data_IF_381709685146
#
_entry.id   IF_381709685146
#
_cell.length_a   1.000
_cell.length_b   1.000
_cell.length_c   1.000
_cell.angle_alpha   90.00
_cell.angle_beta   90.00
_cell.angle_gamma   90.00
#
_symmetry.space_group_name_H-M   'P 1'
#
loop_
_entity.id
_entity.type
_entity.pdbx_description
1 polymer ?
2 water ?
#
# COMPACT_ATOMS: atom_id res chain seq x y z
N UNK A 31 -25.41 12.42 -6.88
CA UNK A 31 -24.62 11.38 -6.20
C UNK A 31 -24.49 11.61 -4.69
N UNK A 32 -24.39 10.54 -3.93
CA UNK A 32 -24.22 10.65 -2.45
C UNK A 32 -22.75 10.99 -2.21
N UNK A 33 -22.51 12.00 -1.39
CA UNK A 33 -21.13 12.44 -1.11
C UNK A 33 -20.46 11.30 -0.38
N UNK A 34 -19.32 10.84 -0.89
CA UNK A 34 -18.67 9.70 -0.22
C UNK A 34 -17.17 9.94 -0.13
N UNK A 35 -16.55 9.21 0.76
CA UNK A 35 -15.09 9.35 0.99
C UNK A 35 -14.25 8.80 -0.14
N UNK A 36 -13.09 9.40 -0.30
CA UNK A 36 -12.04 8.86 -1.19
C UNK A 36 -11.23 7.94 -0.27
N UNK A 37 -10.42 7.07 -0.87
CA UNK A 37 -9.57 6.18 -0.06
C UNK A 37 -8.70 7.06 0.84
N UNK A 38 -8.08 8.09 0.26
CA UNK A 38 -7.15 8.96 1.03
C UNK A 38 -7.87 9.64 2.19
N UNK A 39 -9.06 10.18 1.93
CA UNK A 39 -9.83 10.89 2.96
C UNK A 39 -10.20 9.94 4.09
N UNK A 40 -10.62 8.72 3.75
CA UNK A 40 -11.08 7.80 4.80
C UNK A 40 -9.87 7.27 5.59
N UNK A 41 -8.77 7.06 4.88
CA UNK A 41 -7.53 6.61 5.58
C UNK A 41 -7.14 7.70 6.59
N UNK A 42 -7.29 8.98 6.20
CA UNK A 42 -6.90 10.10 7.12
C UNK A 42 -7.86 10.13 8.31
N UNK A 43 -9.15 9.94 8.03
CA UNK A 43 -10.18 9.96 9.10
C UNK A 43 -9.88 8.86 10.12
N UNK A 44 -9.53 7.67 9.63
CA UNK A 44 -9.19 6.52 10.52
C UNK A 44 -7.98 6.87 11.36
N UNK A 45 -6.97 7.52 10.79
CA UNK A 45 -5.72 7.84 11.53
C UNK A 45 -6.05 8.88 12.61
N UNK A 46 -6.94 9.82 12.31
CA UNK A 46 -7.31 10.86 13.31
C UNK A 46 -8.02 10.16 14.47
N UNK A 47 -8.84 9.13 14.17
CA UNK A 47 -9.57 8.39 15.22
C UNK A 47 -8.59 7.53 16.03
N UNK A 48 -7.59 6.98 15.36
CA UNK A 48 -6.59 6.15 16.08
C UNK A 48 -5.79 7.05 17.02
N UNK A 49 -5.43 8.22 16.54
CA UNK A 49 -4.63 9.16 17.38
C UNK A 49 -5.47 9.60 18.56
N UNK A 50 -6.75 9.88 18.32
CA UNK A 50 -7.64 10.35 19.40
C UNK A 50 -7.81 9.25 20.46
N UNK A 51 -7.96 8.00 20.03
CA UNK A 51 -8.16 6.89 20.98
C UNK A 51 -6.97 6.76 21.92
N UNK A 52 -5.80 7.25 21.50
CA UNK A 52 -4.56 7.15 22.34
C UNK A 52 -4.38 8.40 23.21
N UNK A 53 -5.20 9.44 23.02
CA UNK A 53 -5.06 10.67 23.84
C UNK A 53 -5.52 10.31 25.25
N UNK A 54 -4.67 10.42 26.30
CA UNK A 54 -5.09 10.05 27.66
C UNK A 54 -6.39 10.76 28.09
N UNK A 55 -6.57 12.00 27.65
CA UNK A 55 -7.79 12.77 28.02
C UNK A 55 -8.87 12.64 26.95
N UNK A 56 -8.87 11.55 26.18
CA UNK A 56 -9.90 11.32 25.15
C UNK A 56 -11.26 11.09 25.82
N UNK A 57 -12.30 11.73 25.28
CA UNK A 57 -13.70 11.57 25.74
C UNK A 57 -14.35 10.59 24.75
N UNK A 58 -14.91 9.49 25.26
CA UNK A 58 -15.60 8.52 24.37
C UNK A 58 -16.93 8.09 25.02
N UNK A 59 -17.97 7.88 24.22
CA UNK A 59 -19.28 7.41 24.75
C UNK A 59 -19.37 5.89 24.58
N UNK A 60 -18.23 5.22 24.33
CA UNK A 60 -18.15 3.75 24.24
C UNK A 60 -16.82 3.34 24.91
N UNK A 61 -16.65 2.04 25.20
CA UNK A 61 -15.42 1.53 25.86
C UNK A 61 -14.22 1.58 24.90
N UNK A 62 -13.03 1.41 25.48
CA UNK A 62 -11.79 1.41 24.66
C UNK A 62 -11.85 0.20 23.69
N UNK A 63 -12.37 -0.93 24.15
CA UNK A 63 -12.47 -2.15 23.32
C UNK A 63 -13.46 -1.94 22.18
N UNK A 64 -14.58 -1.25 22.44
CA UNK A 64 -15.58 -0.99 21.38
C UNK A 64 -14.93 -0.06 20.35
N UNK A 65 -14.18 0.93 20.80
CA UNK A 65 -13.55 1.89 19.83
C UNK A 65 -12.50 1.16 18.99
N UNK A 66 -11.71 0.28 19.61
CA UNK A 66 -10.69 -0.47 18.84
C UNK A 66 -11.37 -1.39 17.83
N UNK A 67 -12.52 -1.98 18.21
CA UNK A 67 -13.33 -2.85 17.33
C UNK A 67 -13.89 -2.04 16.15
N UNK A 68 -14.42 -0.84 16.44
CA UNK A 68 -14.95 0.06 15.38
C UNK A 68 -13.81 0.45 14.41
N UNK A 69 -12.63 0.82 14.92
CA UNK A 69 -11.48 1.16 14.05
C UNK A 69 -11.13 -0.05 13.15
N UNK A 70 -11.16 -1.26 13.70
CA UNK A 70 -10.84 -2.47 12.90
C UNK A 70 -11.85 -2.57 11.75
N UNK A 71 -13.14 -2.39 12.05
CA UNK A 71 -14.22 -2.43 11.03
C UNK A 71 -13.96 -1.34 9.99
N UNK A 72 -13.56 -0.14 10.42
CA UNK A 72 -13.32 0.93 9.42
C UNK A 72 -12.15 0.54 8.50
N UNK A 73 -11.09 -0.05 9.04
CA UNK A 73 -9.94 -0.50 8.20
C UNK A 73 -10.42 -1.51 7.14
N UNK A 74 -11.38 -2.39 7.49
CA UNK A 74 -11.94 -3.35 6.50
C UNK A 74 -12.72 -2.58 5.44
N UNK A 75 -13.46 -1.54 5.84
CA UNK A 75 -14.26 -0.74 4.87
C UNK A 75 -13.29 0.03 3.96
N UNK A 76 -12.19 0.55 4.52
CA UNK A 76 -11.21 1.31 3.72
C UNK A 76 -10.71 0.45 2.57
N UNK A 77 -10.34 -0.81 2.86
CA UNK A 77 -9.84 -1.72 1.82
C UNK A 77 -10.95 -1.98 0.80
N UNK A 78 -12.21 -2.03 1.24
CA UNK A 78 -13.33 -2.26 0.29
C UNK A 78 -13.48 -1.05 -0.63
N UNK A 79 -13.08 0.14 -0.20
CA UNK A 79 -13.13 1.32 -1.10
C UNK A 79 -12.21 1.03 -2.30
N UNK A 80 -11.00 0.52 -2.04
CA UNK A 80 -10.01 0.18 -3.08
C UNK A 80 -10.44 -1.07 -3.90
N UNK A 81 -10.85 -2.13 -3.21
CA UNK A 81 -11.14 -3.44 -3.88
C UNK A 81 -12.57 -3.63 -4.37
N UNK A 82 -13.52 -2.83 -3.92
CA UNK A 82 -14.95 -3.03 -4.34
C UNK A 82 -15.62 -1.69 -4.69
N UNK A 83 -14.91 -0.57 -4.60
CA UNK A 83 -15.57 0.72 -4.91
C UNK A 83 -16.63 1.06 -3.89
N UNK A 84 -16.47 0.57 -2.67
CA UNK A 84 -17.44 0.88 -1.59
C UNK A 84 -17.58 2.40 -1.42
N UNK A 85 -18.83 2.87 -1.41
CA UNK A 85 -19.18 4.29 -1.22
C UNK A 85 -19.59 4.47 0.25
N UNK A 86 -18.71 5.05 1.05
CA UNK A 86 -18.95 5.33 2.50
C UNK A 86 -19.40 6.78 2.55
N UNK A 87 -20.66 7.01 2.91
CA UNK A 87 -21.18 8.38 2.92
C UNK A 87 -20.33 9.30 3.79
N UNK A 88 -20.00 10.46 3.24
CA UNK A 88 -19.13 11.45 3.94
C UNK A 88 -20.01 12.45 4.67
N UNK A 89 -19.63 12.92 5.87
CA UNK A 89 -20.43 13.94 6.55
C UNK A 89 -20.46 15.21 5.69
N UNK A 90 -21.56 15.95 5.77
CA UNK A 90 -21.67 17.30 5.11
C UNK A 90 -21.70 18.33 6.26
N UNK A 91 -20.89 19.38 6.15
CA UNK A 91 -20.81 20.50 7.13
C UNK A 91 -21.71 21.64 6.64
N UNK A 92 -22.19 22.48 7.55
CA UNK A 92 -23.19 23.52 7.19
C UNK A 92 -22.56 24.91 7.17
N UNK A 93 -21.30 25.05 7.59
CA UNK A 93 -20.66 26.39 7.51
C UNK A 93 -19.81 26.45 6.23
N UNK B 31 -23.29 -2.51 -18.37
CA UNK B 31 -23.89 -1.19 -18.69
C UNK B 31 -22.98 -0.05 -18.29
N UNK B 32 -23.50 0.96 -17.59
CA UNK B 32 -22.64 2.08 -17.14
C UNK B 32 -22.06 1.70 -15.78
N UNK B 33 -20.73 1.50 -15.76
CA UNK B 33 -20.01 1.07 -14.55
C UNK B 33 -18.68 1.82 -14.50
N UNK B 34 -18.23 2.12 -13.29
CA UNK B 34 -16.94 2.82 -13.10
C UNK B 34 -15.95 1.82 -12.50
N UNK B 35 -14.68 1.94 -12.90
CA UNK B 35 -13.61 1.07 -12.36
C UNK B 35 -13.35 1.33 -10.87
N UNK B 36 -13.02 0.25 -10.18
CA UNK B 36 -12.51 0.35 -8.80
C UNK B 36 -11.01 0.50 -8.96
N UNK B 37 -10.32 0.91 -7.92
CA UNK B 37 -8.86 0.99 -7.99
C UNK B 37 -8.30 -0.38 -8.40
N UNK B 38 -8.82 -1.43 -7.79
CA UNK B 38 -8.32 -2.81 -8.05
C UNK B 38 -8.53 -3.20 -9.51
N UNK B 39 -9.73 -2.90 -10.04
CA UNK B 39 -10.05 -3.25 -11.44
C UNK B 39 -9.15 -2.48 -12.40
N UNK B 40 -8.94 -1.20 -12.13
CA UNK B 40 -8.12 -0.39 -13.06
C UNK B 40 -6.66 -0.82 -12.98
N UNK B 41 -6.21 -1.12 -11.76
CA UNK B 41 -4.81 -1.61 -11.61
C UNK B 41 -4.67 -2.92 -12.42
N UNK B 42 -5.69 -3.78 -12.41
CA UNK B 42 -5.63 -5.07 -13.16
C UNK B 42 -5.64 -4.78 -14.67
N UNK B 43 -6.45 -3.83 -15.10
CA UNK B 43 -6.53 -3.45 -16.54
C UNK B 43 -5.15 -2.95 -17.01
N UNK B 44 -4.48 -2.14 -16.19
CA UNK B 44 -3.13 -1.62 -16.52
C UNK B 44 -2.15 -2.80 -16.65
N UNK B 45 -2.26 -3.79 -15.76
CA UNK B 45 -1.32 -4.96 -15.81
C UNK B 45 -1.61 -5.79 -17.07
N UNK B 46 -2.88 -5.90 -17.44
CA UNK B 46 -3.25 -6.68 -18.66
C UNK B 46 -2.68 -5.96 -19.87
N UNK B 47 -2.63 -4.62 -19.85
CA UNK B 47 -2.04 -3.84 -20.98
C UNK B 47 -0.53 -4.01 -20.98
N UNK B 48 0.09 -4.09 -19.81
CA UNK B 48 1.56 -4.29 -19.72
C UNK B 48 1.87 -5.68 -20.29
N UNK B 49 1.03 -6.67 -19.96
CA UNK B 49 1.25 -8.05 -20.46
C UNK B 49 1.08 -8.06 -21.98
N UNK B 50 0.08 -7.34 -22.49
CA UNK B 50 -0.15 -7.21 -23.96
C UNK B 50 1.07 -6.58 -24.64
N UNK B 51 1.61 -5.50 -24.06
CA UNK B 51 2.76 -4.79 -24.66
C UNK B 51 3.98 -5.73 -24.77
N UNK B 52 4.01 -6.79 -23.95
CA UNK B 52 5.16 -7.74 -23.95
C UNK B 52 5.06 -8.74 -25.10
N UNK B 53 3.88 -8.87 -25.75
CA UNK B 53 3.89 -9.66 -27.02
C UNK B 53 3.66 -8.62 -28.12
N UNK B 54 4.74 -8.04 -28.67
CA UNK B 54 4.63 -7.04 -29.73
C UNK B 54 3.73 -7.52 -30.87
N UNK B 55 3.75 -8.83 -31.16
CA UNK B 55 2.88 -9.41 -32.22
C UNK B 55 1.46 -9.27 -31.66
N UNK B 56 1.05 -8.03 -31.37
CA UNK B 56 -0.32 -7.70 -30.91
C UNK B 56 -1.23 -7.38 -32.10
N UNK B 57 -2.54 -7.22 -31.83
CA UNK B 57 -3.56 -6.92 -32.89
C UNK B 57 -4.26 -5.61 -32.56
N UNK B 58 -3.52 -4.51 -32.39
CA UNK B 58 -4.14 -3.21 -32.06
C UNK B 58 -3.51 -2.07 -32.85
N UNK B 59 -4.27 -0.99 -33.03
CA UNK B 59 -3.83 0.22 -33.75
C UNK B 59 -3.16 1.18 -32.75
N UNK B 60 -2.18 0.66 -32.01
CA UNK B 60 -1.33 1.48 -31.10
C UNK B 60 0.14 1.03 -31.20
N UNK B 61 1.06 1.99 -31.38
CA UNK B 61 2.51 1.67 -31.46
C UNK B 61 3.04 1.29 -30.08
N UNK B 62 4.26 0.74 -30.02
CA UNK B 62 4.83 0.30 -28.72
C UNK B 62 5.09 1.53 -27.86
N UNK B 63 5.55 2.63 -28.47
CA UNK B 63 5.86 3.84 -27.64
C UNK B 63 4.55 4.51 -27.22
N UNK B 64 3.52 4.46 -28.07
CA UNK B 64 2.22 5.09 -27.68
C UNK B 64 1.62 4.25 -26.56
N UNK B 65 1.81 2.93 -26.61
CA UNK B 65 1.23 2.06 -25.56
C UNK B 65 1.96 2.34 -24.24
N UNK B 66 3.28 2.47 -24.29
CA UNK B 66 4.07 2.73 -23.05
C UNK B 66 3.69 4.09 -22.48
N UNK B 67 3.50 5.10 -23.35
CA UNK B 67 3.14 6.47 -22.89
C UNK B 67 1.72 6.47 -22.33
N UNK B 68 0.81 5.75 -22.98
CA UNK B 68 -0.60 5.62 -22.53
C UNK B 68 -0.64 4.93 -21.16
N UNK B 69 0.12 3.84 -20.97
CA UNK B 69 0.16 3.15 -19.66
C UNK B 69 0.69 4.13 -18.61
N UNK B 70 1.68 4.95 -18.94
CA UNK B 70 2.19 5.94 -17.94
C UNK B 70 1.04 6.87 -17.52
N UNK B 71 0.28 7.39 -18.50
CA UNK B 71 -0.85 8.31 -18.16
C UNK B 71 -1.89 7.56 -17.33
N UNK B 72 -2.13 6.29 -17.64
CA UNK B 72 -3.14 5.52 -16.87
C UNK B 72 -2.66 5.37 -15.42
N UNK B 73 -1.37 5.14 -15.19
CA UNK B 73 -0.84 5.02 -13.80
C UNK B 73 -1.10 6.31 -13.01
N UNK B 74 -1.02 7.46 -13.65
CA UNK B 74 -1.32 8.76 -12.98
C UNK B 74 -2.83 8.80 -12.64
N UNK B 75 -3.68 8.30 -13.55
CA UNK B 75 -5.15 8.28 -13.31
C UNK B 75 -5.48 7.26 -12.20
N UNK B 76 -4.75 6.14 -12.15
CA UNK B 76 -4.98 5.11 -11.13
C UNK B 76 -4.80 5.76 -9.75
N UNK B 77 -3.73 6.54 -9.58
CA UNK B 77 -3.45 7.22 -8.28
C UNK B 77 -4.60 8.21 -7.99
N UNK B 78 -5.15 8.85 -9.03
CA UNK B 78 -6.24 9.82 -8.80
C UNK B 78 -7.51 9.10 -8.30
N UNK B 79 -7.68 7.82 -8.65
CA UNK B 79 -8.83 7.07 -8.14
C UNK B 79 -8.74 7.05 -6.61
N UNK B 80 -7.55 6.74 -6.08
CA UNK B 80 -7.31 6.66 -4.63
C UNK B 80 -7.30 8.04 -3.97
N UNK B 81 -6.58 9.01 -4.56
CA UNK B 81 -6.41 10.35 -3.92
C UNK B 81 -7.52 11.37 -4.22
N UNK B 82 -8.31 11.18 -5.27
CA UNK B 82 -9.34 12.21 -5.62
C UNK B 82 -10.69 11.57 -5.89
N UNK B 83 -10.81 10.25 -5.80
CA UNK B 83 -12.13 9.67 -6.08
C UNK B 83 -12.47 9.75 -7.56
N UNK B 84 -11.46 9.87 -8.42
CA UNK B 84 -11.69 9.89 -9.88
C UNK B 84 -12.55 8.69 -10.34
N UNK B 85 -13.63 9.00 -11.06
CA UNK B 85 -14.55 8.00 -11.64
C UNK B 85 -14.17 7.79 -13.10
N UNK B 86 -13.55 6.65 -13.41
CA UNK B 86 -13.18 6.28 -14.80
C UNK B 86 -14.25 5.29 -15.30
N UNK B 87 -15.02 5.70 -16.29
CA UNK B 87 -16.07 4.78 -16.80
C UNK B 87 -15.44 3.63 -17.60
N UNK B 88 -15.96 2.43 -17.37
CA UNK B 88 -15.57 1.23 -18.13
C UNK B 88 -16.26 1.30 -19.49
N UNK B 89 -15.78 0.58 -20.54
CA UNK B 89 -16.45 0.56 -21.82
C UNK B 89 -17.92 0.13 -21.64
N UNK B 90 -18.84 0.69 -22.42
CA UNK B 90 -20.26 0.29 -22.23
C UNK B 90 -20.46 -1.06 -22.92
N UNK B 91 -21.10 -2.01 -22.23
CA UNK B 91 -21.26 -3.39 -22.78
C UNK B 91 -22.65 -3.93 -22.41
N UNK B 92 -23.00 -5.11 -22.94
CA UNK B 92 -24.31 -5.80 -22.71
C UNK B 92 -25.33 -4.82 -22.13
N UNK C 31 9.79 -26.03 31.58
CA UNK C 31 10.37 -26.45 30.26
C UNK C 31 10.73 -25.26 29.38
N UNK C 32 10.37 -25.32 28.10
CA UNK C 32 10.66 -24.24 27.14
C UNK C 32 9.77 -23.06 27.48
N UNK C 33 10.37 -21.87 27.52
CA UNK C 33 9.66 -20.62 27.85
C UNK C 33 8.56 -20.50 26.79
N UNK C 34 7.30 -20.50 27.18
CA UNK C 34 6.25 -20.42 26.13
C UNK C 34 5.22 -19.39 26.55
N UNK C 35 4.49 -18.91 25.55
CA UNK C 35 3.48 -17.87 25.77
C UNK C 35 2.24 -18.39 26.50
N UNK C 36 1.62 -17.49 27.23
CA UNK C 36 0.29 -17.75 27.80
C UNK C 36 -0.68 -17.27 26.72
N UNK C 37 -1.92 -17.74 26.78
CA UNK C 37 -2.92 -17.28 25.79
C UNK C 37 -2.97 -15.74 25.84
N UNK C 38 -3.04 -15.16 27.03
CA UNK C 38 -3.21 -13.68 27.16
C UNK C 38 -2.00 -12.96 26.55
N UNK C 39 -0.80 -13.46 26.83
CA UNK C 39 0.44 -12.83 26.32
C UNK C 39 0.48 -12.92 24.80
N UNK C 40 0.12 -14.06 24.24
CA UNK C 40 0.21 -14.19 22.76
C UNK C 40 -0.89 -13.36 22.10
N UNK C 41 -2.07 -13.34 22.72
CA UNK C 41 -3.15 -12.48 22.17
C UNK C 41 -2.66 -11.03 22.14
N UNK C 42 -1.95 -10.60 23.19
CA UNK C 42 -1.45 -9.19 23.24
C UNK C 42 -0.39 -8.99 22.16
N UNK C 43 0.51 -9.96 22.01
CA UNK C 43 1.56 -9.87 20.97
C UNK C 43 0.94 -9.72 19.57
N UNK C 44 -0.11 -10.51 19.29
CA UNK C 44 -0.81 -10.45 17.97
C UNK C 44 -1.41 -9.06 17.78
N UNK C 45 -2.01 -8.50 18.83
CA UNK C 45 -2.68 -7.16 18.71
C UNK C 45 -1.60 -6.09 18.48
N UNK C 46 -0.43 -6.22 19.13
CA UNK C 46 0.65 -5.23 18.95
C UNK C 46 1.13 -5.31 17.50
N UNK C 47 1.17 -6.52 16.92
CA UNK C 47 1.62 -6.71 15.52
C UNK C 47 0.54 -6.14 14.57
N UNK C 48 -0.73 -6.33 14.93
CA UNK C 48 -1.82 -5.82 14.07
C UNK C 48 -1.77 -4.31 14.07
N UNK C 49 -1.54 -3.73 15.26
CA UNK C 49 -1.48 -2.24 15.36
C UNK C 49 -0.28 -1.74 14.56
N UNK C 50 0.84 -2.45 14.65
CA UNK C 50 2.07 -2.02 13.93
C UNK C 50 1.85 -2.12 12.42
N UNK C 51 1.22 -3.19 11.97
CA UNK C 51 0.99 -3.40 10.52
C UNK C 51 0.14 -2.25 9.96
N UNK C 52 -0.70 -1.63 10.81
CA UNK C 52 -1.58 -0.53 10.31
C UNK C 52 -0.94 0.83 10.54
N UNK C 53 0.24 0.86 11.16
CA UNK C 53 0.92 2.16 11.43
C UNK C 53 1.40 2.66 10.07
N UNK C 54 0.97 3.86 9.61
CA UNK C 54 1.43 4.37 8.32
C UNK C 54 2.96 4.39 8.21
N UNK C 55 3.67 4.65 9.32
CA UNK C 55 5.15 4.66 9.28
C UNK C 55 5.76 3.29 9.61
N UNK C 56 4.99 2.19 9.47
CA UNK C 56 5.53 0.83 9.74
C UNK C 56 6.62 0.46 8.74
N UNK C 57 7.74 -0.08 9.24
CA UNK C 57 8.82 -0.63 8.40
C UNK C 57 8.63 -2.16 8.42
N UNK C 58 8.58 -2.80 7.25
CA UNK C 58 8.40 -4.27 7.16
C UNK C 58 9.37 -4.89 6.12
N UNK C 59 9.91 -6.08 6.39
CA UNK C 59 10.84 -6.73 5.42
C UNK C 59 10.04 -7.72 4.56
N UNK C 60 8.71 -7.67 4.64
CA UNK C 60 7.80 -8.51 3.81
C UNK C 60 6.64 -7.60 3.37
N UNK C 61 5.84 -8.08 2.41
CA UNK C 61 4.68 -7.30 1.89
C UNK C 61 3.58 -7.20 2.93
N UNK C 62 2.60 -6.34 2.64
CA UNK C 62 1.46 -6.17 3.56
C UNK C 62 0.66 -7.47 3.58
N UNK C 63 0.50 -8.12 2.42
CA UNK C 63 -0.26 -9.40 2.33
C UNK C 63 0.48 -10.51 3.09
N UNK C 64 1.80 -10.55 3.04
CA UNK C 64 2.55 -11.61 3.78
C UNK C 64 2.34 -11.37 5.28
N UNK C 65 2.37 -10.13 5.70
CA UNK C 65 2.24 -9.83 7.14
C UNK C 65 0.81 -10.17 7.59
N UNK C 66 -0.19 -9.83 6.79
CA UNK C 66 -1.60 -10.16 7.13
C UNK C 66 -1.78 -11.68 7.18
N UNK C 67 -1.12 -12.42 6.27
CA UNK C 67 -1.16 -13.90 6.21
C UNK C 67 -0.51 -14.49 7.47
N UNK C 68 0.64 -13.94 7.87
CA UNK C 68 1.34 -14.39 9.11
C UNK C 68 0.45 -14.11 10.33
N UNK C 69 -0.17 -12.94 10.45
CA UNK C 69 -1.10 -12.64 11.57
C UNK C 69 -2.25 -13.68 11.57
N UNK C 70 -2.80 -14.03 10.39
CA UNK C 70 -3.88 -15.05 10.35
C UNK C 70 -3.35 -16.36 10.94
N UNK C 71 -2.15 -16.79 10.54
CA UNK C 71 -1.50 -18.02 11.08
C UNK C 71 -1.34 -17.89 12.59
N UNK C 72 -0.91 -16.73 13.08
CA UNK C 72 -0.75 -16.56 14.54
C UNK C 72 -2.12 -16.70 15.25
N UNK C 73 -3.18 -16.14 14.68
CA UNK C 73 -4.54 -16.28 15.27
C UNK C 73 -4.92 -17.77 15.37
N UNK C 74 -4.54 -18.59 14.38
CA UNK C 74 -4.81 -20.05 14.40
C UNK C 74 -4.02 -20.68 15.56
N UNK C 75 -2.76 -20.24 15.74
CA UNK C 75 -1.91 -20.79 16.82
C UNK C 75 -2.43 -20.35 18.19
N UNK C 76 -2.95 -19.11 18.29
CA UNK C 76 -3.49 -18.63 19.57
C UNK C 76 -4.62 -19.57 20.02
N UNK C 77 -5.50 -19.93 19.09
CA UNK C 77 -6.65 -20.82 19.40
C UNK C 77 -6.10 -22.20 19.80
N UNK C 78 -5.00 -22.62 19.20
CA UNK C 78 -4.42 -23.95 19.55
C UNK C 78 -3.85 -23.91 20.97
N UNK C 79 -3.44 -22.74 21.46
CA UNK C 79 -2.98 -22.65 22.87
C UNK C 79 -4.15 -23.09 23.77
N UNK C 80 -5.34 -22.59 23.49
CA UNK C 80 -6.55 -22.86 24.29
C UNK C 80 -7.08 -24.28 24.05
N UNK C 81 -7.16 -24.70 22.79
CA UNK C 81 -7.79 -26.01 22.45
C UNK C 81 -6.82 -27.19 22.43
N UNK C 82 -5.50 -26.98 22.36
CA UNK C 82 -4.56 -28.12 22.24
C UNK C 82 -3.34 -27.94 23.16
N UNK C 83 -3.31 -26.90 23.98
CA UNK C 83 -2.16 -26.70 24.87
C UNK C 83 -0.88 -26.42 24.11
N UNK C 84 -1.00 -25.83 22.92
CA UNK C 84 0.20 -25.52 22.10
C UNK C 84 1.17 -24.64 22.89
N UNK C 85 2.44 -25.03 22.93
CA UNK C 85 3.49 -24.21 23.60
C UNK C 85 4.27 -23.51 22.49
N UNK C 86 4.02 -22.20 22.33
CA UNK C 86 4.69 -21.32 21.33
C UNK C 86 5.88 -20.71 22.07
N UNK C 87 7.09 -21.03 21.62
CA UNK C 87 8.30 -20.53 22.30
C UNK C 87 8.31 -19.00 22.37
N UNK C 88 8.57 -18.49 23.56
CA UNK C 88 8.55 -17.04 23.85
C UNK C 88 9.99 -16.53 23.75
N UNK C 89 10.21 -15.30 23.23
CA UNK C 89 11.57 -14.79 23.15
C UNK C 89 12.15 -14.62 24.55
N UNK C 90 13.46 -14.76 24.70
CA UNK C 90 14.15 -14.45 26.00
C UNK C 90 15.08 -13.27 25.74
N UNK C 91 15.12 -12.27 26.63
CA UNK C 91 16.07 -11.14 26.44
C UNK C 91 17.22 -11.24 27.45
N UNK C 92 18.32 -10.50 27.19
CA UNK C 92 19.56 -10.53 28.04
C UNK C 92 19.48 -9.40 29.08
N UNK D 31 30.37 -5.42 -10.16
CA UNK D 31 31.21 -4.47 -10.99
C UNK D 31 31.20 -3.06 -10.43
N UNK D 32 32.35 -2.39 -10.46
CA UNK D 32 32.47 -0.97 -9.98
C UNK D 32 32.01 -0.05 -11.11
N UNK D 33 30.90 0.66 -10.91
CA UNK D 33 30.32 1.51 -11.99
C UNK D 33 29.67 2.71 -11.31
N UNK D 34 29.66 3.85 -11.99
CA UNK D 34 29.06 5.09 -11.43
C UNK D 34 27.83 5.47 -12.27
N UNK D 35 26.80 6.02 -11.62
CA UNK D 35 25.56 6.43 -12.31
C UNK D 35 25.78 7.60 -13.25
N UNK D 36 25.02 7.57 -14.34
CA UNK D 36 24.95 8.71 -15.26
C UNK D 36 23.81 9.54 -14.71
N UNK D 37 23.75 10.81 -15.10
CA UNK D 37 22.61 11.64 -14.68
C UNK D 37 21.29 10.94 -15.07
N UNK D 38 21.22 10.46 -16.30
CA UNK D 38 19.96 9.86 -16.82
C UNK D 38 19.57 8.62 -16.00
N UNK D 39 20.55 7.78 -15.70
CA UNK D 39 20.29 6.54 -14.92
C UNK D 39 19.84 6.88 -13.51
N UNK D 40 20.48 7.86 -12.88
CA UNK D 40 20.11 8.18 -11.48
C UNK D 40 18.74 8.86 -11.45
N UNK D 41 18.48 9.70 -12.44
CA UNK D 41 17.15 10.37 -12.52
C UNK D 41 16.06 9.29 -12.65
N UNK D 42 16.35 8.25 -13.45
CA UNK D 42 15.36 7.17 -13.67
C UNK D 42 15.17 6.38 -12.39
N UNK D 43 16.28 6.11 -11.68
CA UNK D 43 16.22 5.35 -10.41
C UNK D 43 15.36 6.13 -9.40
N UNK D 44 15.51 7.46 -9.33
CA UNK D 44 14.71 8.30 -8.39
C UNK D 44 13.22 8.20 -8.74
N UNK D 45 12.90 8.22 -10.04
CA UNK D 45 11.47 8.17 -10.47
C UNK D 45 10.90 6.79 -10.13
N UNK D 46 11.71 5.75 -10.29
CA UNK D 46 11.25 4.36 -9.97
C UNK D 46 10.99 4.28 -8.47
N UNK D 47 11.78 4.98 -7.65
CA UNK D 47 11.56 4.99 -6.17
C UNK D 47 10.29 5.79 -5.84
N UNK D 48 10.04 6.86 -6.59
CA UNK D 48 8.81 7.66 -6.34
C UNK D 48 7.59 6.80 -6.69
N UNK D 49 7.70 6.07 -7.79
CA UNK D 49 6.58 5.18 -8.23
C UNK D 49 6.38 4.08 -7.17
N UNK D 50 7.48 3.54 -6.65
CA UNK D 50 7.49 2.51 -5.58
C UNK D 50 6.75 3.02 -4.35
N UNK D 51 7.01 4.27 -3.94
CA UNK D 51 6.37 4.84 -2.73
C UNK D 51 4.86 4.89 -2.87
N UNK D 52 4.34 4.82 -4.10
CA UNK D 52 2.86 4.86 -4.33
C UNK D 52 2.24 3.45 -4.16
N UNK D 53 3.05 2.42 -3.89
CA UNK D 53 2.46 1.09 -3.55
C UNK D 53 2.93 0.71 -2.14
N UNK D 54 2.39 1.35 -1.09
CA UNK D 54 2.82 1.10 0.29
C UNK D 54 2.89 -0.37 0.68
N UNK D 55 1.98 -1.19 0.16
CA UNK D 55 1.95 -2.63 0.55
C UNK D 55 3.14 -3.43 -0.03
N UNK D 56 3.76 -2.96 -1.11
CA UNK D 56 4.90 -3.70 -1.71
C UNK D 56 6.12 -3.62 -0.79
N UNK D 57 6.79 -4.76 -0.60
CA UNK D 57 8.00 -4.97 0.27
C UNK D 57 8.85 -3.70 0.24
N UNK D 58 9.25 -3.15 1.41
CA UNK D 58 10.05 -1.89 1.42
C UNK D 58 11.34 -1.95 2.26
N UNK D 59 11.34 -2.27 3.56
CA UNK D 59 12.57 -2.21 4.42
C UNK D 59 12.85 -0.74 4.83
N UNK D 60 11.94 0.17 4.50
CA UNK D 60 12.08 1.63 4.77
C UNK D 60 10.67 2.15 5.04
N UNK D 61 10.48 3.11 5.97
CA UNK D 61 9.10 3.66 6.18
C UNK D 61 8.73 4.61 5.04
N UNK D 62 7.46 4.98 4.95
CA UNK D 62 7.02 5.92 3.88
C UNK D 62 7.69 7.28 4.03
N UNK D 63 7.83 7.77 5.27
CA UNK D 63 8.44 9.11 5.48
C UNK D 63 9.94 9.03 5.22
N UNK D 64 10.59 7.92 5.57
CA UNK D 64 12.04 7.80 5.34
C UNK D 64 12.27 7.70 3.83
N UNK D 65 11.36 7.04 3.11
CA UNK D 65 11.53 6.93 1.64
C UNK D 65 11.37 8.33 1.01
N UNK D 66 10.38 9.09 1.47
CA UNK D 66 10.14 10.44 0.89
C UNK D 66 11.34 11.36 1.19
N UNK D 67 11.89 11.25 2.42
CA UNK D 67 13.01 12.13 2.83
C UNK D 67 14.28 11.70 2.07
N UNK D 68 14.44 10.39 1.87
CA UNK D 68 15.61 9.86 1.12
C UNK D 68 15.53 10.32 -0.34
N UNK D 69 14.36 10.22 -0.97
CA UNK D 69 14.20 10.71 -2.37
C UNK D 69 14.54 12.21 -2.43
N UNK D 70 14.15 13.00 -1.43
CA UNK D 70 14.50 14.45 -1.48
C UNK D 70 16.02 14.61 -1.52
N UNK D 71 16.74 13.87 -0.65
CA UNK D 71 18.23 13.94 -0.63
C UNK D 71 18.79 13.45 -1.98
N UNK D 72 18.20 12.41 -2.55
CA UNK D 72 18.71 11.91 -3.85
C UNK D 72 18.54 12.98 -4.94
N UNK D 73 17.43 13.72 -4.93
CA UNK D 73 17.22 14.81 -5.94
C UNK D 73 18.36 15.85 -5.84
N UNK D 74 18.81 16.16 -4.61
CA UNK D 74 19.93 17.11 -4.40
C UNK D 74 21.21 16.49 -4.99
N UNK D 75 21.41 15.18 -4.82
CA UNK D 75 22.63 14.51 -5.36
C UNK D 75 22.55 14.44 -6.89
N UNK D 76 21.36 14.25 -7.44
CA UNK D 76 21.20 14.21 -8.91
C UNK D 76 21.71 15.54 -9.51
N UNK D 77 21.32 16.65 -8.90
CA UNK D 77 21.76 17.99 -9.38
C UNK D 77 23.30 18.09 -9.27
N UNK D 78 23.88 17.48 -8.23
CA UNK D 78 25.37 17.53 -8.06
C UNK D 78 26.04 16.73 -9.20
N UNK D 79 25.37 15.72 -9.74
CA UNK D 79 25.97 14.99 -10.88
C UNK D 79 26.18 15.99 -12.03
N UNK D 80 25.18 16.83 -12.31
CA UNK D 80 25.20 17.81 -13.41
C UNK D 80 26.14 18.98 -13.10
N UNK D 81 26.05 19.54 -11.89
CA UNK D 81 26.80 20.78 -11.53
C UNK D 81 28.18 20.53 -10.92
N UNK D 82 28.49 19.32 -10.44
CA UNK D 82 29.80 19.11 -9.78
C UNK D 82 30.45 17.81 -10.27
N UNK D 83 29.83 17.09 -11.21
CA UNK D 83 30.44 15.83 -11.66
C UNK D 83 30.46 14.78 -10.57
N UNK D 84 29.53 14.85 -9.63
CA UNK D 84 29.46 13.85 -8.54
C UNK D 84 29.38 12.42 -9.10
N UNK D 85 30.27 11.55 -8.61
CA UNK D 85 30.32 10.12 -9.02
C UNK D 85 29.64 9.30 -7.93
N UNK D 86 28.41 8.83 -8.21
CA UNK D 86 27.62 8.01 -7.24
C UNK D 86 27.83 6.56 -7.64
N UNK D 87 28.49 5.77 -6.80
CA UNK D 87 28.70 4.36 -7.19
C UNK D 87 27.38 3.58 -7.16
N UNK D 88 27.15 2.82 -8.21
CA UNK D 88 26.00 1.90 -8.32
C UNK D 88 26.25 0.71 -7.42
N UNK D 89 25.21 -0.05 -6.99
CA UNK D 89 25.44 -1.24 -6.17
C UNK D 89 26.36 -2.21 -6.93
N UNK D 90 27.19 -2.92 -6.17
CA UNK D 90 28.16 -3.93 -6.67
C UNK D 90 27.56 -5.32 -6.40
N UNK D 91 26.40 -5.59 -6.99
CA UNK D 91 25.65 -6.86 -6.76
C UNK D 91 25.05 -7.37 -8.08
#
# INVERSE_FOLDING_TARGET
SNADSSNIALPKFESLIKSGITDPTELEKYGVEHYTYEEYAKHIQELKDYAKDPNAVKDVSQKDLEETIKKMEQELEKIKTEGLKIMKPITIENEDGSQISIAYNYAAID
SNADSSNIALPKFESLIKSGITDPTELEKYGVEHYTYEEYAKHIQELKDYAKDPNAVKDVSQKDLEETIKKMEQELEKIKTEGLKIMKPITIENEDGSQISIAYNYAAID
SNADSSNIALPKFESLIKSGITDPTELEKYGVEHYTYEEYAKHIQELKDYAKDPNAVKDVSQKDLEETIKKMEQELEKIKTEGLKIMKPITIENEDGSQISIAYNYAAID
SNADSSNIALPKFESLIKSGITDPTELEKYGVEHYTYEEYAKHIQELKDYAKDPNAVKDVSQKDLEETIKKMEQELEKIKTEGLKIMKPITIENEDGSQISIAYNYAAID
#
